data_IF_789132941160
#
_entry.id   IF_789132941160
#
_cell.length_a   1.000
_cell.length_b   1.000
_cell.length_c   1.000
_cell.angle_alpha   90.00
_cell.angle_beta   90.00
_cell.angle_gamma   90.00
#
_symmetry.space_group_name_H-M   'P 1'
#
loop_
_entity.id
_entity.type
_entity.pdbx_description
1 polymer ?
#
# COMPACT_ATOMS: atom_id res chain seq x y z
N UNK A 1 -15.09 2.18 20.79
CA UNK A 1 -16.06 0.37 20.74
C UNK A 1 -17.40 0.72 20.94
N UNK A 2 -18.57 1.05 21.79
CA UNK A 2 -19.33 0.99 21.75
C UNK A 2 -20.40 1.44 20.47
N UNK A 3 -20.09 2.40 19.92
CA UNK A 3 -20.72 2.90 18.16
C UNK A 3 -20.80 2.24 17.68
N UNK A 4 -19.21 1.41 17.55
CA UNK A 4 -18.82 0.65 15.78
C UNK A 4 -19.65 -0.98 16.60
N UNK A 5 -19.87 -1.52 17.38
CA UNK A 5 -20.60 -2.52 17.80
C UNK A 5 -21.87 -2.71 17.10
N UNK A 6 -22.41 -3.92 16.94
CA UNK A 6 -24.14 -4.31 16.62
C UNK A 6 -24.94 -3.67 17.46
N UNK A 7 -25.99 -2.39 16.79
CA UNK A 7 -26.92 -1.73 17.10
C UNK A 7 -26.17 -0.39 17.73
N UNK A 8 -24.50 -0.04 17.02
CA UNK A 8 -23.93 1.74 17.61
C UNK A 8 -24.30 2.26 16.21
N UNK A 9 -24.46 3.14 16.22
CA UNK A 9 -24.51 4.02 15.15
C UNK A 9 -23.31 4.58 14.22
N UNK A 10 -22.72 3.67 13.95
CA UNK A 10 -21.64 3.56 12.92
C UNK A 10 -21.20 1.85 12.78
N UNK A 11 -21.95 1.44 13.39
CA UNK A 11 -22.08 -0.70 12.71
C UNK A 11 -21.60 -0.48 10.99
N UNK A 12 -21.68 -0.01 10.59
CA UNK A 12 -21.46 -0.23 8.92
C UNK A 12 -20.16 0.39 8.60
N UNK A 13 -19.43 0.94 9.88
CA UNK A 13 -18.26 1.39 9.37
C UNK A 13 -17.36 0.82 11.10
N UNK A 14 -17.70 -0.62 11.38
CA UNK A 14 -16.77 -1.56 11.87
C UNK A 14 -15.52 -2.06 11.61
N UNK A 15 -15.69 -2.58 10.36
CA UNK A 15 -14.62 -3.17 9.86
C UNK A 15 -13.41 -1.75 8.74
N UNK A 16 -14.04 -0.49 9.29
CA UNK A 16 -12.97 -0.24 9.48
C UNK A 16 -12.44 0.54 10.71
N UNK A 17 -13.08 0.38 11.51
CA UNK A 17 -12.63 0.60 13.01
C UNK A 17 -11.56 -0.62 12.96
N UNK A 18 -11.80 -2.16 12.94
CA UNK A 18 -11.33 -2.56 13.35
C UNK A 18 -9.57 -2.96 12.66
N UNK A 19 -9.69 -2.78 11.58
CA UNK A 19 -8.73 -2.46 10.57
C UNK A 19 -7.29 -1.66 10.61
N UNK A 20 -8.06 -0.74 11.59
CA UNK A 20 -7.34 0.23 12.66
C UNK A 20 -6.78 -0.09 13.57
N UNK A 21 -7.68 -0.73 14.71
CA UNK A 21 -7.55 -1.12 16.03
C UNK A 21 -6.44 -2.84 15.72
N UNK A 22 -6.81 -3.08 14.85
CA UNK A 22 -5.96 -4.94 14.81
C UNK A 22 -4.46 -4.26 14.51
N UNK A 23 -4.01 -3.30 13.78
CA UNK A 23 -2.41 -2.58 13.57
C UNK A 23 -1.64 -2.78 14.65
N UNK A 24 -2.50 -2.36 16.15
CA UNK A 24 -1.67 -2.34 17.35
C UNK A 24 -1.86 -3.09 18.08
N UNK A 25 -3.48 -3.68 18.21
CA UNK A 25 -3.74 -4.89 18.83
C UNK A 25 -4.09 -6.45 17.98
N UNK A 26 -3.80 -7.22 18.81
CA UNK A 26 -4.65 -8.64 18.91
C UNK A 26 -5.79 -8.59 18.54
N UNK A 27 -6.47 -9.32 17.81
CA UNK A 27 -8.15 -9.37 17.78
C UNK A 27 -8.32 -10.75 18.91
N UNK A 28 -9.23 -9.85 20.02
CA UNK A 28 -9.72 -10.30 21.32
C UNK A 28 -10.76 -11.92 20.82
N UNK A 29 -10.72 -12.61 19.98
CA UNK A 29 -11.50 -13.69 19.41
C UNK A 29 -11.06 -14.76 20.16
N UNK A 30 -11.59 -15.70 20.91
CA UNK A 30 -11.37 -17.05 21.58
C UNK A 30 -12.20 -18.18 20.94
N UNK A 31 -11.60 -19.29 20.80
CA UNK A 31 -12.46 -20.18 20.60
C UNK A 31 -13.45 -20.34 21.93
N UNK A 32 -14.86 -20.94 21.99
CA UNK A 32 -15.73 -21.07 22.59
C UNK A 32 -16.38 -22.42 22.99
N UNK A 33 -15.42 -23.30 21.82
CA UNK A 33 -16.01 -24.60 22.01
C UNK A 33 -14.67 -25.53 22.95
N UNK A 34 -14.70 -26.91 23.14
CA UNK A 34 -13.38 -27.85 23.38
C UNK A 34 -12.37 -27.81 22.32
N UNK A 35 -10.85 -28.21 22.96
CA UNK A 35 -10.20 -28.49 21.95
C UNK A 35 -9.63 -26.40 21.31
N UNK A 36 -8.99 -26.35 22.60
CA UNK A 36 -8.77 -24.89 21.89
C UNK A 36 -6.83 -25.19 21.43
N UNK A 37 -6.70 -24.67 19.84
CA UNK A 37 -5.23 -24.81 19.70
C UNK A 37 -5.48 -23.39 18.85
N UNK A 38 -4.18 -22.63 19.83
CA UNK A 38 -4.12 -21.64 18.99
C UNK A 38 -2.93 -21.89 18.60
N UNK A 39 -2.41 -21.18 17.15
CA UNK A 39 -1.43 -20.87 16.95
C UNK A 39 -1.03 -19.49 17.18
N UNK A 40 0.79 -19.64 17.30
CA UNK A 40 1.54 -18.57 17.75
C UNK A 40 1.48 -17.39 16.84
N UNK A 41 1.69 -17.92 15.72
CA UNK A 41 1.06 -16.36 14.69
C UNK A 41 -0.05 -16.38 13.64
N UNK A 42 -0.72 -15.07 13.82
CA UNK A 42 -2.08 -14.83 13.32
C UNK A 42 -1.70 -14.54 12.11
N UNK A 43 -2.66 -15.05 10.97
CA UNK A 43 -2.27 -14.87 9.34
C UNK A 43 -2.47 -12.98 9.38
N UNK A 44 -3.11 -12.41 10.22
CA UNK A 44 -2.48 -10.91 10.36
C UNK A 44 -1.35 -10.67 10.40
N UNK A 45 -0.78 -10.43 11.49
CA UNK A 45 0.77 -10.87 12.01
C UNK A 45 1.58 -11.25 11.09
N UNK A 46 1.34 -11.75 9.96
CA UNK A 46 2.37 -12.43 8.93
C UNK A 46 2.02 -11.39 8.08
N UNK A 47 1.00 -10.98 7.62
CA UNK A 47 0.87 -9.77 6.62
C UNK A 47 1.87 -8.47 7.12
N UNK A 48 1.46 -8.41 8.19
CA UNK A 48 2.10 -7.01 8.39
C UNK A 48 3.79 -7.41 8.39
N UNK A 49 4.20 -8.12 8.82
CA UNK A 49 5.31 -8.33 9.02
C UNK A 49 6.54 -9.02 7.51
N UNK A 50 5.94 -9.51 6.63
CA UNK A 50 5.77 -9.46 5.26
C UNK A 50 5.83 -7.56 4.90
N UNK A 51 5.07 -7.36 4.91
CA UNK A 51 5.03 -5.72 4.71
C UNK A 51 6.42 -5.13 5.15
N UNK A 52 6.41 -5.12 6.59
CA UNK A 52 7.44 -4.32 7.08
C UNK A 52 8.94 -4.83 6.24
N UNK A 53 8.89 -6.18 5.94
CA UNK A 53 10.13 -6.84 5.54
C UNK A 53 10.03 -5.95 4.26
N UNK A 54 9.39 -5.70 3.19
CA UNK A 54 9.47 -4.77 2.39
C UNK A 54 10.18 -3.39 2.30
N UNK A 55 10.39 -2.97 3.26
CA UNK A 55 10.73 -1.40 3.77
C UNK A 55 12.08 -1.48 3.05
N UNK A 56 13.25 -2.36 3.52
CA UNK A 56 14.60 -2.22 2.71
C UNK A 56 14.62 -2.18 1.27
N UNK A 57 13.47 -2.94 0.65
CA UNK A 57 13.63 -2.99 -1.50
C UNK A 57 13.20 -1.22 -1.31
N UNK A 58 11.99 -0.63 -0.59
CA UNK A 58 11.19 0.74 -0.97
C UNK A 58 12.72 1.64 -0.62
N UNK A 59 13.52 1.93 0.72
CA UNK A 59 14.66 2.73 0.91
C UNK A 59 15.35 2.58 -0.22
N UNK A 60 15.92 1.19 -0.64
CA UNK A 60 17.02 0.95 -1.99
C UNK A 60 16.19 1.58 -3.40
N UNK A 61 14.56 1.46 -3.68
CA UNK A 61 13.97 1.37 -4.81
C UNK A 61 14.31 3.45 -4.78
N UNK A 62 13.73 3.92 -3.80
CA UNK A 62 13.57 5.46 -3.52
C UNK A 62 14.98 6.36 -4.20
N UNK A 63 16.32 5.64 -3.41
CA UNK A 63 17.50 6.17 -3.65
C UNK A 63 17.76 5.64 -5.27
N UNK A 64 17.75 4.57 -5.32
CA UNK A 64 18.21 4.38 -6.93
C UNK A 64 17.31 4.96 -8.36
N UNK A 65 16.04 5.26 -7.87
CA UNK A 65 15.39 5.98 -8.92
C UNK A 65 15.98 7.56 -8.49
N UNK A 66 15.99 8.39 -7.60
CA UNK A 66 16.64 9.41 -7.52
C UNK A 66 18.20 9.39 -7.88
N UNK A 67 18.86 8.81 -7.57
CA UNK A 67 20.12 8.37 -8.36
C UNK A 67 20.11 8.46 -9.68
N UNK A 68 19.33 7.97 -10.40
CA UNK A 68 19.62 7.39 -12.01
C UNK A 68 18.75 8.93 -12.39
N UNK A 69 17.75 9.05 -11.97
CA UNK A 69 17.17 10.61 -12.26
C UNK A 69 18.52 11.90 -11.87
N UNK A 70 18.80 11.81 -10.81
CA UNK A 70 19.95 13.19 -10.48
C UNK A 70 21.05 13.34 -12.05
N UNK A 71 21.66 12.20 -11.80
CA UNK A 71 22.73 11.69 -12.69
C UNK A 71 22.48 11.61 -14.48
N UNK A 72 21.21 11.55 -14.66
CA UNK A 72 20.55 12.12 -15.81
C UNK A 72 20.54 13.41 -15.73
N UNK A 73 19.96 14.55 -14.88
CA UNK A 73 19.58 15.38 -14.98
C UNK A 73 21.35 15.98 -15.07
N UNK A 74 22.19 16.03 -14.81
CA UNK A 74 23.61 16.10 -14.96
C UNK A 74 24.51 15.94 -16.13
N UNK A 75 23.95 15.06 -16.47
CA UNK A 75 24.85 14.46 -17.91
C UNK A 75 23.77 15.52 -18.87
N UNK A 76 22.37 15.61 -18.39
CA UNK A 76 21.96 16.37 -19.84
C UNK A 76 21.93 18.28 -19.35
N UNK A 77 22.95 18.27 -18.35
CA UNK A 77 23.03 20.02 -17.62
C UNK A 77 21.58 20.45 -17.76
N UNK A 78 20.39 19.67 -16.90
CA UNK A 78 19.65 20.16 -16.34
C UNK A 78 19.36 20.50 -14.73
N UNK A 79 19.52 21.98 -14.40
CA UNK A 79 19.33 22.56 -13.32
C UNK A 79 18.01 21.95 -12.39
N UNK A 80 16.94 22.08 -12.76
CA UNK A 80 15.78 21.41 -12.00
C UNK A 80 15.20 20.67 -12.77
N UNK A 81 14.23 19.61 -12.21
CA UNK A 81 13.17 18.86 -12.72
C UNK A 81 12.08 19.44 -12.75
N UNK A 82 10.99 19.86 -13.75
CA UNK A 82 9.90 20.65 -13.94
C UNK A 82 8.58 20.15 -13.23
N UNK A 83 7.76 20.63 -12.85
CA UNK A 83 6.39 20.83 -12.92
C UNK A 83 6.53 20.94 -11.00
N UNK A 84 5.06 20.20 -10.49
CA UNK A 84 4.92 20.79 -8.87
C UNK A 84 5.95 19.73 -8.46
N UNK A 85 6.95 19.01 -8.60
CA UNK A 85 7.51 18.16 -8.04
C UNK A 85 8.93 18.78 -7.83
N UNK A 86 9.40 18.95 -9.31
CA UNK A 86 10.47 19.69 -8.57
C UNK A 86 10.66 20.65 -8.35
N UNK A 87 9.72 21.84 -7.76
CA UNK A 87 9.37 22.68 -7.20
C UNK A 87 9.59 22.26 -6.08
N UNK A 88 9.31 21.23 -5.12
CA UNK A 88 9.10 20.62 -4.21
C UNK A 88 10.58 20.28 -3.53
N UNK A 89 11.25 19.14 -4.25
CA UNK A 89 12.50 18.76 -4.52
C UNK A 89 13.36 20.06 -4.45
N UNK A 90 12.94 21.06 -5.20
CA UNK A 90 14.35 22.25 -5.22
C UNK A 90 14.46 23.40 -3.65
N UNK A 91 13.20 22.85 -2.69
CA UNK A 91 12.51 23.20 -1.82
C UNK A 91 13.52 22.87 -0.79
N UNK A 92 13.07 21.54 -0.66
CA UNK A 92 13.66 20.59 0.42
C UNK A 92 14.78 19.77 -0.04
N UNK A 93 15.43 20.19 -0.77
CA UNK A 93 16.78 19.17 -0.98
C UNK A 93 17.66 19.81 -2.53
N UNK A 94 18.27 19.05 -2.92
CA UNK A 94 19.14 19.49 -4.46
C UNK A 94 18.79 18.44 -5.48
N UNK A 95 19.73 18.17 -6.25
CA UNK A 95 19.61 17.36 -7.72
C UNK A 95 21.03 16.89 -7.64
N UNK A 96 21.49 16.68 -6.75
CA UNK A 96 23.02 16.39 -6.54
C UNK A 96 22.89 14.37 -6.13
N UNK A 97 23.74 13.98 -7.32
CA UNK A 97 23.79 12.53 -7.58
C UNK A 97 24.50 12.24 -6.33
N UNK A 98 25.45 12.53 -5.80
CA UNK A 98 26.15 11.90 -4.90
C UNK A 98 25.81 12.21 -3.37
N UNK A 99 24.80 13.18 -3.43
CA UNK A 99 24.13 13.72 -1.92
C UNK A 99 22.81 12.09 -1.70
N UNK A 100 23.04 10.98 -0.87
CA UNK A 100 21.91 10.14 -0.41
C UNK A 100 20.42 10.78 0.16
N UNK A 101 20.48 11.77 0.41
CA UNK A 101 19.41 13.29 0.73
C UNK A 101 18.52 13.62 -0.40
N UNK A 102 18.93 13.77 -1.56
CA UNK A 102 18.64 14.32 -2.67
C UNK A 102 17.96 13.30 -3.72
N UNK A 103 18.76 12.25 -3.38
CA UNK A 103 18.83 10.86 -4.03
C UNK A 103 17.09 9.97 -3.76
N UNK A 104 17.13 10.26 -1.98
CA UNK A 104 16.35 9.39 -1.49
C UNK A 104 14.74 10.59 -1.71
N UNK A 105 14.92 11.91 -1.40
CA UNK A 105 13.56 12.78 -2.13
C UNK A 105 13.25 12.68 -2.98
N UNK A 106 14.28 12.77 -4.14
CA UNK A 106 13.56 12.65 -5.59
C UNK A 106 12.87 11.72 -5.68
N UNK A 107 13.35 10.19 -5.90
CA UNK A 107 12.26 9.04 -5.69
C UNK A 107 11.26 9.04 -4.91
N UNK A 108 11.15 10.22 -3.48
CA UNK A 108 9.68 9.43 -3.31
C UNK A 108 9.00 10.57 -3.63
N UNK A 109 9.37 11.59 -3.89
CA UNK A 109 8.47 12.80 -4.78
C UNK A 109 7.81 11.87 -5.92
N UNK A 110 8.47 11.08 -6.79
CA UNK A 110 7.95 9.76 -7.38
C UNK A 110 6.85 8.78 -6.84
N UNK A 111 7.66 7.71 -6.42
CA UNK A 111 6.84 6.50 -5.48
C UNK A 111 5.72 7.14 -4.75
N UNK A 112 6.06 8.22 -3.91
CA UNK A 112 4.82 8.30 -2.74
C UNK A 112 3.08 8.36 -3.09
N UNK A 113 3.56 9.68 -4.13
CA UNK A 113 2.21 9.44 -5.09
C UNK A 113 1.23 8.21 -5.58
N UNK A 114 2.28 7.51 -6.10
CA UNK A 114 2.31 6.07 -6.67
C UNK A 114 1.39 5.21 -5.26
N UNK A 115 2.31 5.54 -4.27
CA UNK A 115 1.78 4.67 -3.18
C UNK A 115 0.36 5.16 -2.49
N UNK A 116 0.44 6.49 -2.56
CA UNK A 116 -0.50 6.92 -1.77
C UNK A 116 -1.80 6.63 -2.92
N UNK A 117 -1.88 6.95 -4.07
CA UNK A 117 -3.10 6.63 -5.17
C UNK A 117 -3.71 5.02 -5.10
N UNK A 118 -2.59 3.80 -4.90
CA UNK A 118 -2.82 2.76 -4.91
C UNK A 118 -3.24 2.24 -3.13
N UNK A 119 -2.99 2.74 -2.29
CA UNK A 119 -3.61 2.73 -1.61
C UNK A 119 -5.19 3.33 -0.89
N UNK A 120 -5.28 4.38 -1.25
CA UNK A 120 -6.41 5.42 -1.19
C UNK A 120 -7.44 4.60 -2.24
N UNK A 121 -7.07 4.19 -3.64
CA UNK A 121 -8.20 3.54 -4.29
C UNK A 121 -8.18 2.09 -3.93
N UNK A 122 -7.33 1.16 -3.72
CA UNK A 122 -7.53 -0.01 -3.41
C UNK A 122 -7.68 -0.33 -2.26
N UNK A 123 -7.47 0.59 -1.54
CA UNK A 123 -8.28 0.77 0.19
C UNK A 123 -9.90 1.02 0.43
N UNK A 124 -10.00 1.92 -0.66
CA UNK A 124 -12.05 1.84 -0.92
C UNK A 124 -12.39 0.59 -1.13
N UNK A 125 -11.81 0.12 -2.43
CA UNK A 125 -12.32 -1.37 -2.83
C UNK A 125 -12.32 -2.07 -1.93
N UNK A 126 -11.47 -2.51 -0.60
CA UNK A 126 -11.43 -3.52 0.06
C UNK A 126 -12.26 -3.07 1.24
N UNK A 127 -12.70 -1.72 1.38
CA UNK A 127 -13.30 -1.43 2.34
C UNK A 127 -14.80 -1.36 2.03
N UNK A 128 -15.16 -1.23 0.43
CA UNK A 128 -16.63 -1.49 0.53
C UNK A 128 -16.67 -3.24 0.13
N UNK A 129 -16.19 -3.95 -0.21
CA UNK A 129 -16.82 -5.17 -0.13
C UNK A 129 -16.49 -5.98 1.26
N UNK A 130 -15.67 -5.21 2.20
CA UNK A 130 -15.67 -6.20 3.15
C UNK A 130 -17.16 -5.31 3.73
N UNK A 131 -17.80 -4.07 3.60
CA UNK A 131 -18.92 -3.40 4.42
C UNK A 131 -20.21 -4.56 4.20
N UNK A 132 -19.72 -4.78 2.50
CA UNK A 132 -21.19 -5.10 1.26
C UNK A 132 -20.95 -7.08 2.04
N UNK A 133 -20.07 -7.73 2.60
CA UNK A 133 -19.98 -9.19 2.63
C UNK A 133 -20.06 -8.75 3.89
N UNK A 134 -20.30 -8.28 5.09
CA UNK A 134 -20.35 -8.41 6.51
C UNK A 134 -18.48 -9.27 7.17
N UNK A 135 -17.13 -8.56 6.23
CA UNK A 135 -16.16 -9.37 7.19
C UNK A 135 -15.55 -8.21 7.37
N UNK A 136 -14.31 -8.97 7.78
CA UNK A 136 -13.45 -8.04 8.51
C UNK A 136 -12.21 -7.35 7.38
N UNK A 137 -11.65 -6.05 6.99
CA UNK A 137 -10.69 -5.84 5.79
C UNK A 137 -9.61 -6.69 6.22
N UNK A 138 -8.52 -7.00 5.36
CA UNK A 138 -7.82 -8.20 5.31
C UNK A 138 -6.58 -7.61 4.86
N UNK A 139 -5.66 -7.49 6.21
CA UNK A 139 -4.04 -7.22 6.35
C UNK A 139 -2.77 -7.46 4.89
N UNK A 140 -3.79 -8.67 4.04
CA UNK A 140 -3.36 -9.20 3.19
C UNK A 140 -3.14 -7.91 1.82
N UNK A 141 -3.69 -6.62 1.89
CA UNK A 141 -3.78 -5.47 1.19
C UNK A 141 -2.70 -4.31 1.37
N UNK A 142 -1.98 -4.07 2.56
CA UNK A 142 -0.87 -3.72 2.43
C UNK A 142 0.43 -4.23 2.10
N UNK A 143 -0.15 -5.87 1.38
CA UNK A 143 1.07 -6.05 1.20
C UNK A 143 1.28 -6.19 -0.61
N UNK A 144 -0.50 -6.12 -0.83
CA UNK A 144 -0.46 -5.76 -2.86
C UNK A 144 -0.19 -4.58 -2.80
N UNK A 145 -0.78 -3.57 -2.05
CA UNK A 145 -0.42 -1.75 -2.15
C UNK A 145 1.01 -1.60 -2.19
N UNK A 146 1.67 -2.39 -1.28
CA UNK A 146 3.43 -1.89 -1.52
C UNK A 146 3.95 -2.43 -2.43
N UNK A 147 3.66 -3.95 -2.77
CA UNK A 147 4.13 -4.79 -4.17
C UNK A 147 3.74 -4.18 -5.48
N UNK A 148 2.39 -3.47 -5.41
CA UNK A 148 1.85 -3.24 -6.42
C UNK A 148 2.86 -1.64 -6.94
N UNK A 149 2.87 -1.01 -5.32
CA UNK A 149 3.49 0.50 -6.41
C UNK A 149 4.95 -0.01 -6.12
N UNK A 150 5.51 -0.94 -5.98
CA UNK A 150 7.38 -1.08 -6.25
C UNK A 150 7.56 -2.09 -7.50
N UNK A 151 6.38 -2.40 -8.01
CA UNK A 151 6.29 -3.01 -9.63
C UNK A 151 6.36 -1.53 -10.58
N UNK A 152 5.95 -0.81 -9.96
CA UNK A 152 5.03 -0.28 -11.91
C UNK A 152 6.85 0.88 -11.59
N UNK A 153 6.39 1.47 -13.33
CA UNK A 153 7.43 2.66 -13.22
C UNK A 153 6.94 3.80 -12.56
N UNK A 154 8.27 4.34 -12.05
CA UNK A 154 8.00 5.86 -11.38
C UNK A 154 7.52 6.80 -12.58
N UNK A 155 7.43 6.90 -13.39
CA UNK A 155 6.77 8.08 -14.60
C UNK A 155 4.99 7.56 -14.97
N UNK A 156 4.98 6.56 -14.29
CA UNK A 156 3.83 6.22 -14.71
C UNK A 156 2.33 6.83 -14.46
N UNK A 157 1.30 7.29 -14.84
CA UNK A 157 0.45 8.67 -14.36
C UNK A 157 -0.50 7.43 -13.52
N UNK A 158 -1.06 8.83 -12.56
CA UNK A 158 -2.08 8.18 -11.61
C UNK A 158 -3.10 8.09 -11.62
N UNK A 159 -3.69 8.33 -12.96
CA UNK A 159 -5.26 7.57 -12.97
C UNK A 159 -4.95 6.02 -13.74
N UNK A 160 -4.17 5.97 -14.10
CA UNK A 160 -3.63 4.12 -14.38
C UNK A 160 -3.15 3.51 -13.61
N UNK A 161 -2.44 4.28 -12.25
CA UNK A 161 -2.18 3.29 -10.94
C UNK A 161 -3.77 3.18 -10.61
N UNK A 162 -4.81 4.25 -10.36
CA UNK A 162 -5.84 4.03 -9.85
C UNK A 162 -6.67 3.12 -11.00
N UNK A 163 -6.48 2.72 -12.00
CA UNK A 163 -7.63 2.19 -12.50
C UNK A 163 -6.72 0.35 -12.42
N UNK A 164 -5.50 0.37 -12.63
CA UNK A 164 -4.71 -0.86 -12.81
C UNK A 164 -4.67 -1.13 -11.11
N UNK A 165 -4.93 -0.68 -9.77
CA UNK A 165 -5.11 -1.37 -8.62
C UNK A 165 -6.24 -1.47 -8.38
N UNK A 166 -7.44 -0.90 -9.12
CA UNK A 166 -9.17 -0.66 -8.85
C UNK A 166 -9.27 -2.50 -10.20
N UNK A 167 -8.49 -3.03 -11.31
CA UNK A 167 -8.78 -3.87 -11.53
C UNK A 167 -8.53 -5.42 -10.52
N UNK A 168 -6.82 -4.84 -10.20
CA UNK A 168 -6.24 -5.83 -9.63
C UNK A 168 -7.10 -6.50 -8.32
N UNK A 169 -7.43 -5.54 -7.28
CA UNK A 169 -8.35 -5.68 -6.43
C UNK A 169 -9.60 -6.52 -6.59
N UNK A 170 -10.27 -5.95 -7.53
CA UNK A 170 -12.01 -5.85 -7.75
C UNK A 170 -11.77 -7.39 -8.66
N UNK A 171 -11.05 -7.35 -9.87
CA UNK A 171 -11.57 -8.69 -10.57
C UNK A 171 -9.91 -9.58 -10.19
N UNK A 172 -9.05 -9.16 -9.82
CA UNK A 172 -7.92 -10.24 -9.45
C UNK A 172 -8.17 -10.87 -7.97
N UNK A 173 -9.31 -10.27 -7.05
CA UNK A 173 -9.18 -10.67 -5.69
C UNK A 173 -10.75 -11.04 -5.58
N UNK A 174 -11.66 -9.31 -5.28
CA UNK A 174 -12.69 -9.77 -5.04
C UNK A 174 -13.84 -10.42 -5.29
N UNK A 175 -13.94 -10.91 -6.70
CA UNK A 175 -14.77 -11.45 -7.39
C UNK A 175 -15.04 -12.68 -6.88
N UNK A 176 -13.42 -13.17 -6.89
CA UNK A 176 -13.20 -14.70 -5.86
C UNK A 176 -13.09 -15.20 -4.86
N UNK A 177 -13.83 -13.95 -3.88
CA UNK A 177 -14.29 -13.94 -2.88
C UNK A 177 -13.07 -13.53 -1.88
N UNK A 178 -12.60 -12.75 -2.14
CA UNK A 178 -11.40 -11.98 -0.92
C UNK A 178 -10.21 -12.71 -1.05
N UNK A 179 -9.22 -12.54 0.20
CA UNK A 179 -8.02 -12.96 0.15
C UNK A 179 -8.25 -14.56 1.19
N UNK A 180 -7.45 -15.18 0.16
CA UNK A 180 -7.40 -16.59 0.70
C UNK A 180 -8.21 -17.92 -0.74
N UNK A 181 -9.23 -17.04 -1.18
CA UNK A 181 -10.03 -17.31 -2.17
C UNK A 181 -9.58 -16.94 -3.77
N UNK A 182 -8.72 -15.90 -3.75
CA UNK A 182 -8.03 -15.74 -5.33
C UNK A 182 -7.40 -16.62 -5.71
N UNK A 183 -6.83 -16.94 -6.94
CA UNK A 183 -6.08 -17.49 -7.42
C UNK A 183 -5.34 -16.59 -8.30
N UNK A 184 -5.20 -15.71 -8.32
CA UNK A 184 -4.37 -14.58 -9.17
C UNK A 184 -3.65 -13.41 -7.98
N UNK A 185 -2.57 -13.13 -8.58
CA UNK A 185 -2.09 -12.57 -7.25
C UNK A 185 -2.48 -10.94 -7.87
N UNK A 186 -3.45 -9.97 -7.32
CA UNK A 186 -3.50 -9.02 -7.48
C UNK A 186 -2.81 -7.69 -7.57
N UNK A 187 -1.60 -7.68 -7.26
CA UNK A 187 -0.78 -6.39 -7.42
C UNK A 187 0.04 -7.15 -9.00
N UNK A 188 -0.04 -8.31 -9.46
CA UNK A 188 0.63 -8.42 -10.82
C UNK A 188 -0.58 -8.53 -11.37
N UNK A 189 -1.57 -8.48 -11.31
CA UNK A 189 -2.81 -8.63 -12.15
C UNK A 189 -3.30 -7.23 -12.91
N UNK A 190 -3.20 -6.22 -11.45
CA UNK A 190 -3.48 -4.95 -11.69
C UNK A 190 -2.33 -4.25 -12.45
N UNK A 191 -0.95 -5.12 -12.45
CA UNK A 191 0.01 -4.24 -13.53
C UNK A 191 -0.14 -4.85 -15.48
N UNK A 192 -0.18 -6.16 -15.50
CA UNK A 192 -0.57 -6.52 -16.59
C UNK A 192 -2.03 -5.85 -17.63
#
# INVERSE_FOLDING_TARGET
EPHFHKGGKYENWYALYEAVDTIFYTPGTVTKAASHVRDAVVLKRMMILVWMCTFPAVFAGLYNVGFQANTAMEALGLAEAEGWRGAIISALAGYDATSAWDNILHGAMYWLPIYATTFIVGGFWEVLFAMKRGHEVNEGFFVTSILFSLILPPTVPLWQVALGISFGVVIGKEVFGGTGKNFLNPALTGRA
#
